data_IF_195755683456
#
_entry.id   IF_195755683456
#
_cell.length_a   1.000
_cell.length_b   1.000
_cell.length_c   1.000
_cell.angle_alpha   90.00
_cell.angle_beta   90.00
_cell.angle_gamma   90.00
#
_symmetry.space_group_name_H-M   'P 1'
#
loop_
_entity.id
_entity.type
_entity.pdbx_description
1 polymer ?
#
# COMPACT_ATOMS: atom_id res chain seq x y z
N UNK A 1 6.12 0.22 -9.02
CA UNK A 1 5.81 0.69 -7.99
C UNK A 1 6.77 1.43 -7.21
N UNK A 2 6.76 2.51 -6.81
CA UNK A 2 8.13 3.07 -5.46
C UNK A 2 7.31 2.95 -4.57
N UNK A 3 7.87 2.45 -3.08
CA UNK A 3 7.60 3.10 -1.76
C UNK A 3 8.63 3.02 -0.68
N UNK A 4 8.46 4.23 -0.06
CA UNK A 4 9.14 4.64 1.17
C UNK A 4 8.77 3.75 2.35
N UNK A 5 9.87 3.43 2.53
CA UNK A 5 10.06 2.32 4.03
C UNK A 5 9.85 3.01 5.38
N UNK A 6 9.44 2.74 6.42
CA UNK A 6 9.59 3.52 7.75
C UNK A 6 9.73 2.66 8.64
N UNK A 7 10.60 2.39 9.93
CA UNK A 7 10.67 1.61 10.85
C UNK A 7 9.51 1.39 11.36
N UNK A 8 9.32 0.08 11.81
CA UNK A 8 7.98 -0.09 13.12
C UNK A 8 7.87 -0.01 14.05
N UNK A 9 6.92 -0.24 15.44
CA UNK A 9 7.30 0.14 16.68
C UNK A 9 7.86 -1.19 17.00
N UNK A 10 7.92 -2.39 16.64
CA UNK A 10 9.06 -3.28 16.83
C UNK A 10 10.48 -3.31 16.64
N UNK A 11 11.02 -2.43 15.32
CA UNK A 11 11.83 -2.13 14.97
C UNK A 11 12.80 -1.16 16.19
N UNK A 12 11.69 -0.20 16.26
CA UNK A 12 12.01 0.92 16.81
C UNK A 12 12.22 0.55 18.60
N UNK A 13 11.32 -0.19 18.80
CA UNK A 13 11.84 -0.89 20.45
C UNK A 13 12.95 -1.65 20.63
N UNK A 14 13.42 -2.37 19.71
CA UNK A 14 14.60 -3.17 19.41
C UNK A 14 15.85 -2.19 19.27
N UNK A 15 15.74 -1.33 18.57
CA UNK A 15 16.51 -0.17 18.82
C UNK A 15 17.15 0.50 19.57
N UNK A 16 15.92 1.13 20.60
CA UNK A 16 15.77 1.21 22.09
C UNK A 16 16.45 0.83 22.90
N UNK A 17 16.33 -1.00 22.61
CA UNK A 17 16.60 -2.30 23.53
C UNK A 17 18.38 -2.45 23.62
N UNK A 18 18.51 -2.26 22.24
CA UNK A 18 20.21 -2.14 21.74
C UNK A 18 20.90 -1.04 22.63
N UNK A 19 20.33 0.27 22.33
CA UNK A 19 20.49 1.30 23.59
C UNK A 19 20.81 0.57 24.85
N UNK A 20 19.95 0.08 25.46
CA UNK A 20 19.57 -0.26 26.64
C UNK A 20 20.10 -2.26 27.24
N UNK A 21 21.53 -2.08 26.15
CA UNK A 21 22.47 -3.40 26.41
C UNK A 21 21.77 -4.51 25.79
N UNK A 22 20.58 -4.50 25.35
CA UNK A 22 20.01 -5.92 24.65
C UNK A 22 19.98 -6.19 23.19
N UNK A 23 21.03 -7.26 23.58
CA UNK A 23 21.36 -7.51 21.50
C UNK A 23 20.35 -7.36 20.59
N UNK A 24 20.40 -7.07 19.22
CA UNK A 24 19.34 -7.35 17.85
C UNK A 24 20.37 -7.57 17.37
N UNK A 25 19.79 -8.70 16.76
CA UNK A 25 20.54 -9.03 14.81
C UNK A 25 19.26 -9.10 14.25
N UNK A 26 19.68 -8.24 13.23
CA UNK A 26 18.55 -7.82 11.98
C UNK A 26 19.17 -9.29 10.92
N UNK A 27 17.50 -9.32 10.69
CA UNK A 27 17.40 -10.70 9.99
C UNK A 27 18.37 -10.62 8.61
N UNK A 28 19.03 -11.91 8.43
CA UNK A 28 19.62 -11.82 7.12
C UNK A 28 18.94 -11.36 5.56
N UNK A 29 17.37 -12.04 6.00
CA UNK A 29 16.52 -12.09 5.49
C UNK A 29 15.59 -11.64 5.79
N UNK A 30 14.82 -10.39 5.00
CA UNK A 30 13.27 -10.03 5.36
C UNK A 30 12.53 -10.50 4.23
N UNK A 31 11.58 -10.36 4.41
CA UNK A 31 10.07 -10.58 3.33
C UNK A 31 9.44 -9.32 3.05
N UNK A 32 9.37 -8.92 1.84
CA UNK A 32 8.49 -8.27 1.16
C UNK A 32 7.51 -8.66 1.40
N UNK A 33 5.98 -7.69 1.94
CA UNK A 33 4.51 -8.28 1.91
C UNK A 33 4.13 -6.89 0.96
N UNK A 34 2.89 -7.27 0.25
CA UNK A 34 1.90 -6.30 -0.42
C UNK A 34 0.66 -6.17 0.45
N UNK A 35 0.26 -5.48 0.53
CA UNK A 35 -1.03 -4.87 1.10
C UNK A 35 -1.81 -4.41 0.23
N UNK A 36 -3.16 -4.84 0.52
CA UNK A 36 -4.46 -3.99 -0.42
C UNK A 36 -4.81 -2.66 0.63
N UNK A 37 -5.33 -1.92 -0.05
CA UNK A 37 -6.06 -0.77 0.61
C UNK A 37 -7.45 -1.61 1.13
N UNK A 38 -7.64 -1.29 2.39
CA UNK A 38 -8.39 -1.99 3.36
C UNK A 38 -9.53 -0.94 3.27
N UNK A 39 -10.33 -0.91 2.87
CA UNK A 39 -11.71 0.31 2.27
C UNK A 39 -12.71 -0.39 3.58
N UNK A 40 -12.78 -0.16 4.72
CA UNK A 40 -13.96 -0.34 5.65
C UNK A 40 -14.03 -1.62 6.00
N UNK A 41 -14.27 -2.05 7.18
CA UNK A 41 -14.04 -3.66 7.34
C UNK A 41 -15.85 -4.13 7.29
N UNK A 42 -16.44 -3.40 7.16
CA UNK A 42 -17.75 -3.73 6.65
C UNK A 42 -18.42 -3.41 4.97
N UNK A 43 -17.23 -2.99 4.46
CA UNK A 43 -17.72 -2.99 3.10
C UNK A 43 -16.39 -3.65 2.60
N UNK A 44 -16.45 -5.30 2.42
CA UNK A 44 -15.28 -6.30 2.13
C UNK A 44 -15.28 -5.51 0.10
N UNK A 45 -14.51 -5.23 -0.17
CA UNK A 45 -13.93 -4.14 -0.94
C UNK A 45 -15.05 -2.67 -1.77
N UNK A 46 -13.99 -1.70 -1.82
CA UNK A 46 -14.69 -0.78 -2.25
C UNK A 46 -15.54 -1.26 -3.57
N UNK A 47 -16.75 -1.19 -3.63
CA UNK A 47 -17.88 -1.27 -4.75
C UNK A 47 -17.14 -0.36 -5.78
N UNK A 48 -17.06 -0.94 -6.90
CA UNK A 48 -16.98 -0.30 -8.46
C UNK A 48 -18.17 0.77 -7.87
N UNK A 49 -17.61 1.79 -8.75
CA UNK A 49 -18.76 3.01 -9.09
C UNK A 49 -19.87 1.92 -10.04
N UNK A 50 -20.95 2.60 -9.53
CA UNK A 50 -22.47 2.05 -10.08
C UNK A 50 -23.08 3.28 -10.38
N UNK A 51 -24.02 3.10 -11.66
CA UNK A 51 -25.28 4.29 -12.22
C UNK A 51 -26.71 4.18 -11.19
N UNK A 52 -26.79 5.19 -10.91
CA UNK A 52 -28.13 5.47 -10.42
C UNK A 52 -28.08 4.62 -9.12
N UNK A 53 -27.07 4.62 -7.82
CA UNK A 53 -26.71 4.06 -6.69
C UNK A 53 -26.63 5.21 -5.71
N UNK A 54 -27.58 4.55 -4.62
CA UNK A 54 -27.06 5.52 -3.31
C UNK A 54 -25.51 5.49 -2.53
N UNK A 55 -25.18 6.27 -2.05
CA UNK A 55 -23.82 6.43 -1.74
C UNK A 55 -23.90 7.51 -0.17
N UNK A 56 -23.29 6.74 0.65
CA UNK A 56 -23.04 6.79 2.18
C UNK A 56 -22.17 7.73 2.58
N UNK A 57 -22.49 8.85 3.35
CA UNK A 57 -21.00 9.43 3.53
C UNK A 57 -20.25 8.89 4.19
N UNK A 58 -18.33 8.79 3.96
CA UNK A 58 -17.63 7.95 4.53
C UNK A 58 -17.42 6.61 3.36
N UNK A 59 -18.17 6.64 2.80
CA UNK A 59 -18.40 5.17 1.51
C UNK A 59 -17.25 5.73 0.58
N UNK A 60 -16.45 4.55 0.14
CA UNK A 60 -15.27 4.60 -0.62
C UNK A 60 -15.62 3.60 -2.07
N UNK A 61 -15.25 4.01 -3.12
CA UNK A 61 -15.35 3.81 -4.12
C UNK A 61 -14.27 3.63 -5.42
N UNK A 62 -14.27 3.14 -6.46
CA UNK A 62 -13.33 2.86 -7.03
C UNK A 62 -14.10 3.47 -8.63
N UNK A 63 -13.54 3.87 -9.80
CA UNK A 63 -13.61 3.54 -11.11
C UNK A 63 -14.07 2.37 -11.67
N UNK A 64 -14.58 2.49 -12.51
CA UNK A 64 -14.85 1.30 -13.62
C UNK A 64 -14.62 1.49 -15.26
N UNK A 65 -13.30 0.94 -15.51
CA UNK A 65 -12.29 0.97 -15.35
C UNK A 65 -11.40 1.69 -14.21
N UNK A 66 -10.37 0.89 -13.23
CA UNK A 66 -9.90 1.45 -12.25
C UNK A 66 -8.70 2.58 -13.19
N UNK A 67 -8.66 2.99 -12.32
CA UNK A 67 -7.91 4.64 -12.34
C UNK A 67 -6.35 4.60 -11.67
N UNK A 68 -6.29 3.77 -10.70
CA UNK A 68 -5.64 3.98 -10.11
C UNK A 68 -5.92 5.02 -8.06
N UNK A 69 -6.94 5.67 -8.59
CA UNK A 69 -7.45 6.19 -7.13
C UNK A 69 -8.84 5.87 -6.44
N UNK A 70 -8.70 6.09 -5.51
CA UNK A 70 -10.16 5.94 -4.75
C UNK A 70 -10.87 7.38 -4.38
N UNK A 71 -12.17 7.19 -3.61
CA UNK A 71 -12.77 8.53 -4.06
C UNK A 71 -13.99 7.80 -2.47
N UNK A 72 -13.53 8.60 -1.96
CA UNK A 72 -14.73 8.56 -0.26
C UNK A 72 -15.78 9.76 -1.03
N UNK A 73 -17.26 9.18 -0.29
CA UNK A 73 -18.09 10.41 -0.33
C UNK A 73 -18.26 11.27 0.51
N UNK A 74 -17.67 12.50 -0.13
CA UNK A 74 -17.85 13.35 1.11
C UNK A 74 -19.64 13.80 1.67
N UNK A 75 -20.41 13.78 0.16
CA UNK A 75 -22.31 14.54 0.31
C UNK A 75 -22.33 13.36 0.02
N UNK A 76 -23.18 12.64 1.05
CA UNK A 76 -24.42 11.57 0.18
C UNK A 76 -25.64 11.71 -0.43
N UNK A 77 -25.49 11.03 -0.91
CA UNK A 77 -27.20 10.81 -2.52
C UNK A 77 -27.25 9.76 -3.66
N UNK A 78 -27.53 10.07 -4.18
CA UNK A 78 -27.31 8.97 -5.71
C UNK A 78 -26.37 9.63 -6.34
N UNK A 79 -25.96 8.55 -7.23
CA UNK A 79 -24.83 8.46 -8.25
C UNK A 79 -25.72 8.76 -9.53
N UNK A 80 -24.92 9.90 -10.41
CA UNK A 80 -25.31 9.52 -11.63
C UNK A 80 -25.71 8.68 -12.72
N UNK A 81 -26.41 8.64 -13.65
CA UNK A 81 -26.43 7.90 -14.88
C UNK A 81 -24.79 7.35 -15.57
N UNK A 82 -24.21 8.41 -15.86
CA UNK A 82 -23.29 8.18 -16.06
C UNK A 82 -21.76 8.19 -14.96
N UNK A 83 -20.61 7.72 -15.35
CA UNK A 83 -19.74 7.73 -14.29
C UNK A 83 -18.90 9.15 -15.06
N UNK A 84 -18.47 9.72 -13.84
CA UNK A 84 -18.11 10.90 -13.89
C UNK A 84 -16.59 11.03 -14.27
N UNK A 85 -16.14 12.23 -14.81
CA UNK A 85 -14.53 12.06 -15.13
C UNK A 85 -13.67 12.68 -13.49
N UNK A 86 -12.99 11.48 -12.93
CA UNK A 86 -12.24 11.32 -11.85
C UNK A 86 -11.77 12.24 -11.46
N UNK A 87 -11.19 13.06 -10.49
CA UNK A 87 -9.80 13.80 -10.35
C UNK A 87 -8.63 12.76 -9.73
N UNK A 88 -7.61 13.16 -10.19
CA UNK A 88 -5.88 12.53 -10.32
C UNK A 88 -5.40 12.98 -8.59
N UNK A 89 -5.58 14.31 -8.48
CA UNK A 89 -5.01 15.03 -7.40
C UNK A 89 -5.45 14.62 -6.74
N UNK A 90 -4.92 14.42 -4.90
CA UNK A 90 -5.10 14.12 -3.79
C UNK A 90 -6.23 15.00 -3.49
N UNK A 91 -7.09 14.74 -2.60
CA UNK A 91 -8.94 15.82 -1.88
C UNK A 91 -9.51 16.20 -3.39
N UNK A 92 -9.21 16.19 -4.52
CA UNK A 92 -9.48 16.69 -5.49
C UNK A 92 -11.18 16.26 -5.42
N UNK A 93 -12.04 16.92 -6.19
CA UNK A 93 -13.50 16.48 -5.97
C UNK A 93 -14.54 16.52 -7.13
N UNK A 94 -15.08 15.60 -7.28
CA UNK A 94 -16.14 15.59 -8.35
C UNK A 94 -17.42 15.08 -8.04
N UNK A 95 -18.52 16.02 -8.65
CA UNK A 95 -19.99 15.43 -8.45
C UNK A 95 -20.58 15.05 -9.39
N UNK A 96 -20.97 13.65 -8.43
CA UNK A 96 -21.86 12.67 -9.31
C UNK A 96 -23.10 12.66 -8.93
N UNK A 97 -24.56 13.00 -10.47
CA UNK A 97 -25.55 13.22 -9.76
C UNK A 97 -25.73 14.06 -8.13
N UNK A 98 -26.40 13.70 -7.22
CA UNK A 98 -26.32 14.11 -5.68
C UNK A 98 -25.07 13.87 -4.96
N UNK A 99 -24.10 13.22 -5.02
CA UNK A 99 -22.99 12.75 -4.37
C UNK A 99 -21.92 13.96 -4.88
N UNK A 100 -21.22 14.22 -3.52
CA UNK A 100 -19.76 14.56 -3.72
C UNK A 100 -18.99 13.62 -3.55
N UNK A 101 -17.86 13.10 -4.35
CA UNK A 101 -16.43 11.93 -4.20
C UNK A 101 -15.20 13.12 -4.00
N UNK A 102 -14.48 12.99 -2.95
CA UNK A 102 -13.12 13.46 -3.11
C UNK A 102 -12.19 12.06 -3.12
N UNK A 103 -11.31 12.41 -3.94
CA UNK A 103 -9.86 12.12 -4.12
C UNK A 103 -9.18 11.71 -2.91
N UNK A 104 -8.77 10.44 -2.37
CA UNK A 104 -8.55 10.14 -0.97
C UNK A 104 -7.75 8.87 -1.09
N UNK A 105 -7.12 8.67 -1.90
CA UNK A 105 -6.14 7.44 -2.27
C UNK A 105 -4.77 7.43 -0.89
N UNK A 106 -4.33 8.72 -0.44
CA UNK A 106 -3.36 9.11 0.40
C UNK A 106 -3.85 8.70 2.15
N UNK A 107 -5.50 9.13 2.11
CA UNK A 107 -5.74 8.60 3.84
C UNK A 107 -6.38 7.48 3.63
N UNK A 108 -6.20 7.17 2.32
CA UNK A 108 -6.61 5.00 2.63
C UNK A 108 -5.59 4.37 3.20
N UNK A 109 -3.94 5.11 3.04
CA UNK A 109 -3.31 4.31 3.02
C UNK A 109 -2.39 4.71 4.30
N UNK A 110 -2.85 5.69 4.86
CA UNK A 110 -2.50 6.10 6.33
C UNK A 110 -2.78 5.40 7.34
N UNK A 111 -1.74 4.77 7.92
CA UNK A 111 -2.41 3.96 8.55
C UNK A 111 -3.53 4.71 9.59
N UNK A 112 -4.71 4.29 9.58
CA UNK A 112 -5.40 4.42 10.75
C UNK A 112 -5.47 2.95 11.79
N UNK A 113 -5.51 3.18 12.47
CA UNK A 113 -5.97 2.31 13.66
C UNK A 113 -6.95 1.59 13.84
N UNK A 114 -8.33 2.50 12.88
CA UNK A 114 -9.77 1.54 12.94
C UNK A 114 -9.50 1.09 11.31
N UNK A 115 -8.72 1.35 10.41
CA UNK A 115 -8.46 0.49 9.34
C UNK A 115 -7.09 -0.33 8.85
N UNK A 116 -6.49 -0.38 9.59
CA UNK A 116 -5.14 -1.26 9.18
C UNK A 116 -5.08 -1.97 8.00
N UNK A 117 -4.11 -1.74 7.01
CA UNK A 117 -4.13 -2.22 5.91
C UNK A 117 -3.96 -4.22 5.51
N UNK A 118 -4.56 -4.67 4.85
CA UNK A 118 -4.57 -5.87 5.02
C UNK A 118 -3.77 -6.55 4.04
N UNK A 119 -2.79 -7.52 4.19
CA UNK A 119 -1.60 -8.18 3.63
C UNK A 119 -2.63 -8.98 2.26
N UNK A 120 -2.25 -8.85 1.26
CA UNK A 120 -2.49 -9.50 0.06
C UNK A 120 -2.95 -11.27 0.84
N UNK A 121 -3.55 -11.98 0.51
CA UNK A 121 -3.83 -13.23 0.15
C UNK A 121 -4.30 -14.02 -0.09
N UNK A 122 -3.86 -15.71 -0.73
CA UNK A 122 -4.47 -16.31 -1.62
C UNK A 122 -3.87 -16.41 -2.84
N UNK A 123 -4.42 -16.63 -3.92
CA UNK A 123 -3.87 -16.50 -5.49
C UNK A 123 -2.70 -16.37 -5.56
N UNK A 124 -2.02 -17.37 -5.40
CA UNK A 124 -0.53 -18.11 -4.92
C UNK A 124 0.05 -16.69 -4.59
N UNK A 125 -0.51 -15.67 -3.99
CA UNK A 125 0.72 -14.61 -3.21
C UNK A 125 1.86 -15.18 -2.41
N UNK A 126 2.67 -15.23 -2.64
CA UNK A 126 3.66 -15.37 -1.18
C UNK A 126 4.24 -14.00 -1.17
N UNK A 127 4.92 -13.50 0.06
CA UNK A 127 6.10 -12.49 0.21
C UNK A 127 7.14 -13.16 -0.58
N UNK A 128 7.92 -12.09 -1.04
CA UNK A 128 9.32 -11.88 -1.34
C UNK A 128 10.30 -11.71 -1.04
N UNK A 129 11.32 -12.64 -0.92
CA UNK A 129 12.48 -12.38 0.27
C UNK A 129 13.35 -11.44 -0.19
N UNK A 130 14.48 -10.71 0.37
CA UNK A 130 14.90 -9.63 -0.06
C UNK A 130 15.98 -9.85 0.99
N UNK A 131 17.44 -10.01 1.12
CA UNK A 131 18.86 -10.17 1.66
C UNK A 131 19.65 -9.17 1.78
N UNK A 132 20.16 -9.17 2.96
CA UNK A 132 21.48 -8.06 2.49
C UNK A 132 22.36 -7.29 1.76
N UNK A 133 22.45 -8.41 0.99
CA UNK A 133 23.04 -8.31 -0.06
C UNK A 133 22.20 -7.27 -1.53
N UNK A 134 21.04 -7.58 -0.94
CA UNK A 134 19.90 -7.05 -2.32
C UNK A 134 19.48 -6.03 -1.94
N UNK A 135 20.17 -4.60 -1.40
CA UNK A 135 19.78 -3.49 -0.89
C UNK A 135 21.56 -2.72 -1.31
N UNK A 136 21.20 -1.87 -2.15
CA UNK A 136 22.13 -0.50 -2.61
C UNK A 136 23.14 -0.27 -1.32
N UNK A 137 24.29 0.41 -1.46
CA UNK A 137 25.17 1.21 -1.03
C UNK A 137 24.27 2.07 0.18
N UNK A 138 24.67 2.86 1.06
CA UNK A 138 24.27 3.92 1.87
C UNK A 138 24.27 4.86 1.14
N UNK A 139 23.03 5.81 1.01
CA UNK A 139 23.40 6.90 -0.03
C UNK A 139 22.87 7.97 0.81
N UNK A 140 23.13 9.76 0.72
CA UNK A 140 21.96 10.46 1.64
C UNK A 140 20.18 10.33 1.01
N UNK A 141 19.59 10.97 2.06
CA UNK A 141 18.31 11.19 1.45
C UNK A 141 18.46 12.04 0.77
N UNK A 142 17.16 12.07 -0.02
CA UNK A 142 16.88 13.04 -1.11
C UNK A 142 16.77 15.28 -0.38
N UNK A 143 16.55 14.72 0.83
CA UNK A 143 16.30 16.11 1.91
C UNK A 143 17.77 16.29 2.34
N UNK A 144 19.04 15.53 2.57
CA UNK A 144 19.72 15.70 3.31
C UNK A 144 19.63 15.33 4.52
N UNK A 145 18.74 14.93 5.30
CA UNK A 145 18.03 14.70 6.85
C UNK A 145 18.67 13.43 6.86
N UNK A 146 18.75 12.29 6.05
CA UNK A 146 18.90 11.27 6.64
C UNK A 146 19.65 10.50 5.81
N UNK A 147 19.50 8.83 5.73
CA UNK A 147 20.60 8.02 4.96
C UNK A 147 19.56 6.73 4.57
N UNK A 148 19.21 6.25 3.06
CA UNK A 148 18.48 6.25 2.85
C UNK A 148 19.20 4.85 2.12
N UNK A 149 18.78 3.73 2.03
CA UNK A 149 19.19 2.48 0.74
C UNK A 149 17.62 2.03 0.40
N UNK A 150 18.46 1.51 -1.12
CA UNK A 150 16.91 1.00 -1.86
C UNK A 150 17.17 -0.53 -2.56
N UNK A 151 16.50 -0.81 -3.02
CA UNK A 151 16.62 -2.51 -3.54
C UNK A 151 17.56 -2.62 -4.89
N UNK A 152 18.35 -3.30 -4.72
CA UNK A 152 19.29 -3.39 -5.85
C UNK A 152 18.96 -4.86 -6.73
N UNK A 153 18.19 -5.08 -6.50
CA UNK A 153 17.44 -6.42 -7.52
C UNK A 153 16.05 -6.06 -7.53
N UNK A 154 15.43 -6.71 -8.63
CA UNK A 154 14.02 -6.36 -8.80
C UNK A 154 12.98 -7.75 -8.16
N UNK A 155 11.75 -7.77 -7.52
CA UNK A 155 11.24 -8.53 -6.83
C UNK A 155 10.48 -9.04 -7.60
N UNK A 156 9.85 -10.42 -7.93
CA UNK A 156 8.86 -10.86 -9.13
C UNK A 156 8.04 -11.76 -7.82
N UNK A 157 6.78 -11.52 -7.71
CA UNK A 157 6.08 -12.04 -7.26
C UNK A 157 5.12 -13.20 -8.04
N UNK A 158 4.68 -14.29 -8.28
CA UNK A 158 3.96 -15.04 -8.77
C UNK A 158 3.14 -14.66 -9.23
N UNK A 159 1.98 -15.19 -10.44
CA UNK A 159 1.61 -14.74 -11.39
C UNK A 159 0.05 -14.76 -10.45
N UNK A 160 -0.47 -13.79 -10.82
CA UNK A 160 -2.33 -14.17 -9.72
C UNK A 160 -3.07 -15.17 -9.99
N UNK A 161 -3.47 -16.22 -9.19
CA UNK A 161 -4.16 -17.35 -10.04
C UNK A 161 -5.19 -16.72 -9.24
N UNK A 162 -5.72 -15.49 -8.32
CA UNK A 162 -6.91 -15.14 -8.12
C UNK A 162 -6.75 -13.15 -7.85
N UNK A 163 -8.12 -12.93 -7.81
CA UNK A 163 -8.18 -11.56 -7.60
C UNK A 163 -7.09 -11.04 -6.13
N UNK A 164 -6.50 -10.21 -6.74
CA UNK A 164 -5.21 -9.58 -5.19
C UNK A 164 -6.30 -8.42 -4.52
N UNK A 165 -6.68 -7.71 -5.61
CA UNK A 165 -7.58 -6.10 -5.32
C UNK A 165 -6.86 -5.42 -5.73
N UNK A 166 -6.89 -4.18 -5.23
CA UNK A 166 -5.90 -2.87 -4.99
C UNK A 166 -4.48 -2.47 -4.41
N UNK A 167 -3.37 -2.99 -4.66
CA UNK A 167 -2.89 -3.13 -3.74
C UNK A 167 -1.70 -1.74 -4.23
N UNK A 168 -1.77 -1.34 -2.95
CA UNK A 168 -1.40 0.42 -2.49
C UNK A 168 -0.45 0.49 -1.79
N UNK A 169 0.78 -0.77 -0.84
CA UNK A 169 1.18 -0.73 -0.43
C UNK A 169 2.14 -1.70 0.10
N UNK A 170 3.34 -1.58 0.45
CA UNK A 170 4.26 -2.47 1.06
C UNK A 170 4.76 -2.39 2.15
N UNK A 171 5.43 -2.99 3.11
CA UNK A 171 6.25 -3.47 4.13
C UNK A 171 7.29 -4.35 4.20
N UNK A 172 8.11 -4.84 5.21
CA UNK A 172 9.06 -5.58 4.96
C UNK A 172 9.29 -6.48 6.76
N UNK A 173 9.19 -7.68 6.45
CA UNK A 173 9.00 -8.75 7.85
C UNK A 173 9.93 -9.35 8.14
N UNK A 174 10.37 -9.87 9.07
CA UNK A 174 11.48 -11.01 9.48
C UNK A 174 10.99 -12.89 9.31
N UNK A 175 9.92 -12.59 8.82
CA UNK A 175 9.38 -14.23 8.11
C UNK A 175 8.92 -14.12 6.98
N UNK A 176 9.08 -14.74 6.44
CA UNK A 176 7.94 -15.32 5.04
C UNK A 176 6.21 -15.51 5.53
N UNK A 177 5.47 -16.02 6.69
CA UNK A 177 4.78 -15.76 7.31
C UNK A 177 4.53 -15.38 8.08
N UNK A 178 3.19 -14.39 8.67
CA UNK A 178 3.11 -14.25 10.50
C UNK A 178 4.70 -13.47 10.79
N UNK A 179 5.23 -13.09 11.76
CA UNK A 179 6.56 -12.55 11.85
C UNK A 179 5.72 -11.36 12.42
N UNK A 180 7.07 -10.47 12.60
CA UNK A 180 7.62 -9.42 13.27
C UNK A 180 7.42 -8.13 11.89
N UNK A 181 6.85 -6.62 11.80
CA UNK A 181 6.83 -6.13 10.83
C UNK A 181 8.18 -5.21 11.31
N UNK A 182 8.81 -5.35 10.15
CA UNK A 182 10.54 -4.65 10.44
C UNK A 182 10.62 -2.89 9.53
N UNK A 183 9.81 -2.99 8.98
CA UNK A 183 9.85 -1.49 8.22
C UNK A 183 7.98 -1.28 7.87
N UNK A 184 7.81 -0.03 8.48
CA UNK A 184 6.28 0.22 8.27
C UNK A 184 5.34 -0.10 6.66
N UNK A 185 4.47 -0.02 6.68
CA UNK A 185 3.53 -0.47 5.54
C UNK A 185 3.61 1.57 4.68
N UNK A 186 4.02 1.10 3.62
CA UNK A 186 4.46 2.45 3.02
C UNK A 186 3.60 2.82 1.26
N UNK A 187 2.91 3.58 1.42
CA UNK A 187 2.15 4.39 0.04
C UNK A 187 3.45 3.47 -1.42
N UNK A 188 2.55 3.29 -1.96
CA UNK A 188 3.57 3.15 -3.04
C UNK A 188 2.99 4.38 -4.09
N UNK A 189 3.59 5.17 -5.00
CA UNK A 189 3.50 6.23 -6.02
C UNK A 189 2.40 5.77 -6.70
N UNK A 190 2.07 4.68 -6.83
CA UNK A 190 0.63 3.91 -8.05
C UNK A 190 0.55 2.84 -7.24
N UNK A 191 -0.72 3.15 -6.72
CA UNK A 191 -1.44 1.41 -6.65
C UNK A 191 -1.85 0.97 -8.17
N UNK A 192 -1.64 -0.23 -7.80
CA UNK A 192 -1.86 -0.90 -8.95
C UNK A 192 -3.06 -2.57 -8.85
N UNK A 193 -4.28 -2.18 -9.51
CA UNK A 193 -5.03 -3.43 -9.11
C UNK A 193 -4.66 -4.94 -10.18
N UNK A 194 -4.67 -5.69 -8.99
CA UNK A 194 -4.27 -6.92 -9.87
C UNK A 194 -5.10 -8.16 -9.17
N UNK A 195 -5.43 -8.94 -10.82
CA UNK A 195 -6.97 -9.61 -10.99
C UNK A 195 -5.58 -10.55 -11.37
N UNK A 196 -6.43 -11.77 -11.25
CA UNK A 196 -6.44 -12.90 -11.75
C UNK A 196 -6.41 -13.21 -13.57
N UNK A 197 -4.95 -13.72 -13.67
CA UNK A 197 -4.67 -13.81 -15.22
C UNK A 197 -3.51 -12.53 -15.55
N UNK A 198 -3.33 -11.93 -14.37
CA UNK A 198 -2.31 -10.25 -14.79
C UNK A 198 -0.95 -11.00 -14.98
N UNK A 199 0.13 -10.54 -15.37
CA UNK A 199 1.39 -11.07 -15.70
C UNK A 199 2.09 -10.66 -14.38
N UNK A 200 2.86 -11.98 -13.78
CA UNK A 200 3.26 -11.61 -12.77
C UNK A 200 3.84 -10.41 -11.97
N UNK A 201 3.73 -9.59 -10.69
CA UNK A 201 3.64 -8.36 -10.56
C UNK A 201 5.44 -8.50 -10.57
N UNK A 202 5.72 -6.98 -10.19
CA UNK A 202 7.40 -6.86 -9.81
C UNK A 202 7.29 -5.51 -9.55
N UNK A 203 8.26 -5.00 -8.29
CA UNK A 203 9.27 -4.08 -7.84
C UNK A 203 10.24 -4.00 -8.39
N UNK A 204 10.46 -2.82 -9.30
CA UNK A 204 11.45 -3.12 -9.73
C UNK A 204 12.74 -2.47 -9.03
N UNK A 205 13.94 -2.73 -9.20
CA UNK A 205 15.18 -2.46 -8.85
C UNK A 205 14.67 -0.74 -8.47
N UNK A 206 15.39 -0.06 -7.41
CA UNK A 206 15.56 1.21 -6.97
C UNK A 206 13.93 1.46 -6.18
N UNK A 207 12.90 1.05 -6.55
CA UNK A 207 11.56 1.40 -6.17
C UNK A 207 11.05 0.60 -4.81
N UNK A 208 11.78 0.25 -4.11
CA UNK A 208 11.37 0.00 -2.22
C UNK A 208 12.83 1.08 -1.98
N UNK A 209 12.61 1.51 -1.04
CA UNK A 209 13.34 2.82 -0.12
C UNK A 209 13.47 2.51 1.29
N UNK A 210 14.22 2.34 1.66
CA UNK A 210 14.32 2.23 3.21
C UNK A 210 15.46 3.65 3.99
N UNK A 211 14.42 4.70 4.18
CA UNK A 211 14.95 5.92 5.17
C UNK A 211 14.82 6.12 6.42
N UNK A 212 16.41 6.09 6.90
CA UNK A 212 16.78 6.72 8.30
C UNK A 212 16.79 8.14 8.59
N UNK A 213 15.88 8.37 9.32
CA UNK A 213 15.15 10.01 9.56
C UNK A 213 15.66 10.10 11.10
#
# INVERSE_FOLDING_TARGET
MAALLYKSAYLKGKELGAIAGTAFTFPATQYVALFVANFNSTAANPGYWAASTAATAGQYVSPSPVNGHLYVCTTAGTTGTTQPTWPTTIGGTVTDGTVTWTEATEYLIGFNTTYPPVEVSGGAYARQPITSADWSAQSNSSDLLGSQISNSVGLTYAAPTANWGLVAAAATFDASTAGDQLYGVSVMSTALTIISGNPAPTVPVGYLTIESI
#
